data_IF_784435565520
#
_entry.id   IF_784435565520
#
_cell.length_a   1.000
_cell.length_b   1.000
_cell.length_c   1.000
_cell.angle_alpha   90.00
_cell.angle_beta   90.00
_cell.angle_gamma   90.00
#
_symmetry.space_group_name_H-M   'P 1'
#
loop_
_entity.id
_entity.type
_entity.pdbx_description
1 polymer ?
#
# COMPACT_ATOMS: atom_id res chain seq x y z
N UNK A 1 -23.25 -15.34 21.65
CA UNK A 1 -22.79 -14.64 20.09
C UNK A 1 -21.46 -14.10 20.05
N UNK A 2 -20.70 -13.04 20.84
CA UNK A 2 -20.34 -12.33 21.65
C UNK A 2 -18.73 -13.20 22.21
N UNK A 3 -18.67 -14.45 22.55
CA UNK A 3 -17.31 -15.54 22.56
C UNK A 3 -17.45 -15.97 21.38
N UNK A 4 -18.07 -15.94 20.57
CA UNK A 4 -17.79 -17.06 19.18
C UNK A 4 -17.30 -15.42 18.23
N UNK A 5 -17.77 -14.72 18.11
CA UNK A 5 -17.12 -13.29 17.29
C UNK A 5 -15.49 -13.13 18.04
N UNK A 6 -15.58 -12.79 19.11
CA UNK A 6 -14.08 -12.83 19.81
C UNK A 6 -12.93 -14.01 19.29
N UNK A 7 -13.61 -15.24 19.51
CA UNK A 7 -12.84 -16.23 19.08
C UNK A 7 -11.90 -16.36 17.63
N UNK A 8 -13.11 -15.94 16.81
CA UNK A 8 -12.98 -15.54 15.22
C UNK A 8 -11.96 -14.46 15.03
N UNK A 9 -11.65 -13.17 15.63
CA UNK A 9 -11.07 -12.60 15.77
C UNK A 9 -9.64 -12.49 16.35
N UNK A 10 -9.73 -13.15 17.18
CA UNK A 10 -8.27 -13.46 17.49
C UNK A 10 -7.99 -14.60 16.59
N UNK A 11 -8.45 -15.30 16.03
CA UNK A 11 -7.94 -16.47 14.78
C UNK A 11 -7.20 -15.63 13.80
N UNK A 12 -8.17 -14.83 13.50
CA UNK A 12 -7.99 -14.13 12.27
C UNK A 12 -6.81 -13.21 12.30
N UNK A 13 -6.77 -12.50 13.64
CA UNK A 13 -5.17 -11.85 14.08
C UNK A 13 -4.09 -12.62 13.82
N UNK A 14 -4.08 -13.70 14.29
CA UNK A 14 -3.01 -14.72 14.35
C UNK A 14 -2.97 -15.36 13.04
N UNK A 15 -3.59 -15.67 12.45
CA UNK A 15 -3.82 -15.95 10.95
C UNK A 15 -2.94 -15.02 10.01
N UNK A 16 -3.09 -13.37 10.09
CA UNK A 16 -2.71 -12.41 9.55
C UNK A 16 -0.65 -12.40 10.35
N UNK A 17 -0.60 -12.50 11.37
CA UNK A 17 0.40 -12.49 11.99
C UNK A 17 1.18 -13.16 11.04
N UNK A 18 1.09 -14.65 11.14
CA UNK A 18 1.65 -15.83 10.52
C UNK A 18 2.02 -15.85 9.08
N UNK A 19 0.89 -15.09 8.46
CA UNK A 19 0.82 -15.04 7.09
C UNK A 19 2.10 -13.35 6.64
N UNK A 20 2.01 -12.33 7.44
CA UNK A 20 3.24 -11.69 7.44
C UNK A 20 4.38 -12.39 7.86
N UNK A 21 4.49 -13.00 8.64
CA UNK A 21 5.80 -13.19 8.52
C UNK A 21 6.20 -14.65 7.79
N UNK A 22 5.55 -15.26 7.14
CA UNK A 22 6.04 -16.20 6.14
C UNK A 22 5.89 -15.32 5.16
N UNK A 23 5.21 -14.05 5.10
CA UNK A 23 5.67 -13.34 4.13
C UNK A 23 7.17 -12.65 3.90
N UNK A 24 7.89 -11.97 4.92
CA UNK A 24 8.94 -12.09 5.01
C UNK A 24 10.35 -12.52 4.75
N UNK A 25 9.91 -14.59 4.77
CA UNK A 25 10.56 -15.06 3.94
C UNK A 25 10.36 -15.11 2.55
N UNK A 26 9.09 -15.17 1.96
CA UNK A 26 8.92 -15.28 0.29
C UNK A 26 8.38 -13.70 -0.01
N UNK A 27 9.19 -12.84 -0.19
CA UNK A 27 8.73 -11.35 -0.82
C UNK A 27 8.53 -11.09 -1.68
N UNK A 28 9.30 -12.01 -2.67
CA UNK A 28 8.53 -11.98 -3.95
C UNK A 28 6.91 -12.61 -4.39
N UNK A 29 6.91 -13.37 -3.89
CA UNK A 29 4.98 -13.99 -3.85
C UNK A 29 4.17 -13.19 -2.89
N UNK A 30 4.70 -12.72 -2.59
CA UNK A 30 3.92 -11.29 -1.69
C UNK A 30 3.55 -10.65 -2.52
N UNK A 31 4.32 -9.69 -3.55
CA UNK A 31 4.22 -8.81 -4.10
C UNK A 31 3.80 -9.73 -5.47
N UNK A 32 3.56 -10.70 -6.06
CA UNK A 32 2.91 -11.66 -7.07
C UNK A 32 1.26 -11.67 -6.50
N UNK A 33 1.23 -11.87 -5.43
CA UNK A 33 -0.12 -11.99 -4.54
C UNK A 33 -0.85 -10.39 -4.69
N UNK A 34 -0.60 -9.49 -4.65
CA UNK A 34 -0.60 -8.24 -4.81
C UNK A 34 -1.06 -8.03 -5.85
N UNK A 35 -0.24 -8.28 -7.03
CA UNK A 35 -0.08 -8.08 -8.65
C UNK A 35 -1.42 -9.17 -8.69
N UNK A 36 -1.92 -10.13 -8.58
CA UNK A 36 -2.65 -10.80 -8.78
C UNK A 36 -4.57 -10.44 -8.48
N UNK A 37 -3.95 -9.58 -7.32
CA UNK A 37 -5.20 -8.88 -6.36
C UNK A 37 -5.90 -7.69 -6.90
N UNK A 38 -4.40 -6.86 -7.71
CA UNK A 38 -5.03 -5.37 -7.65
C UNK A 38 -5.85 -5.52 -8.97
N UNK A 39 -5.66 -5.95 -9.90
CA UNK A 39 -6.98 -6.08 -11.00
C UNK A 39 -7.98 -6.19 -10.59
N UNK A 40 -8.44 -7.26 -9.99
CA UNK A 40 -9.67 -7.81 -9.00
C UNK A 40 -10.20 -6.10 -8.42
N UNK A 41 -9.42 -5.82 -7.40
CA UNK A 41 -9.91 -4.50 -6.64
C UNK A 41 -10.50 -3.34 -7.67
N UNK A 42 -9.59 -3.32 -8.75
CA UNK A 42 -9.44 -2.16 -10.08
C UNK A 42 -10.41 -2.89 -10.53
N UNK A 43 -11.09 -3.65 -10.90
CA UNK A 43 -12.84 -4.07 -11.16
C UNK A 43 -13.74 -3.85 -10.25
N UNK A 44 -13.69 -4.11 -9.23
CA UNK A 44 -14.99 -4.27 -8.00
C UNK A 44 -14.59 -2.98 -7.70
N UNK A 45 -14.21 -2.02 -7.50
CA UNK A 45 -13.82 -0.44 -7.70
C UNK A 45 -14.70 0.12 -8.26
N UNK A 46 -14.30 -0.12 -9.59
CA UNK A 46 -15.01 0.21 -11.17
C UNK A 46 -15.93 0.33 -11.12
N UNK A 47 -16.29 -1.24 -10.72
CA UNK A 47 -18.15 -1.37 -11.11
C UNK A 47 -18.69 -0.93 -9.85
N UNK A 48 -18.06 -0.88 -8.34
CA UNK A 48 -18.69 0.49 -7.53
C UNK A 48 -18.73 1.56 -7.84
N UNK A 49 -17.68 2.41 -8.19
CA UNK A 49 -17.68 3.59 -8.48
C UNK A 49 -19.03 4.27 -9.81
N UNK A 50 -18.89 3.20 -10.72
CA UNK A 50 -20.14 2.94 -12.35
C UNK A 50 -21.76 3.24 -11.42
N UNK A 51 -21.84 2.35 -10.44
CA UNK A 51 -23.08 2.20 -9.29
C UNK A 51 -23.31 3.34 -8.49
N UNK A 52 -22.13 4.05 -7.89
CA UNK A 52 -22.31 4.90 -6.83
C UNK A 52 -22.98 6.49 -8.37
N UNK A 53 -22.14 6.17 -9.18
CA UNK A 53 -22.89 7.28 -10.34
C UNK A 53 -24.04 7.44 -10.13
N UNK A 54 -24.90 6.75 -10.33
CA UNK A 54 -26.25 6.60 -10.92
C UNK A 54 -26.96 6.92 -9.66
N UNK A 55 -26.32 6.67 -8.86
CA UNK A 55 -26.91 7.12 -7.35
C UNK A 55 -26.67 8.95 -6.71
N UNK A 56 -25.73 9.12 -7.78
CA UNK A 56 -24.88 10.67 -6.96
C UNK A 56 -25.27 11.30 -8.44
N UNK A 57 -25.51 11.20 -9.45
CA UNK A 57 -25.26 12.08 -10.14
C UNK A 57 -25.74 13.92 -10.53
N UNK A 58 -26.34 13.71 -9.41
CA UNK A 58 -26.96 15.23 -9.33
C UNK A 58 -25.83 16.15 -8.27
N UNK A 59 -25.04 15.87 -7.76
CA UNK A 59 -24.04 16.32 -7.00
C UNK A 59 -22.52 16.80 -7.60
N UNK A 60 -22.00 17.98 -7.47
CA UNK A 60 -20.95 18.56 -7.80
C UNK A 60 -19.83 17.05 -7.68
N UNK A 61 -19.35 16.94 -9.28
CA UNK A 61 -18.78 15.76 -8.76
C UNK A 61 -18.89 14.29 -9.15
N UNK A 62 -20.23 14.50 -9.48
CA UNK A 62 -20.59 12.71 -10.09
C UNK A 62 -19.85 12.54 -11.34
N UNK A 63 -19.20 13.15 -12.45
CA UNK A 63 -18.48 13.13 -13.44
C UNK A 63 -17.40 12.34 -13.40
N UNK A 64 -16.39 12.82 -11.95
CA UNK A 64 -15.04 12.76 -11.39
C UNK A 64 -15.57 11.04 -11.09
N UNK A 65 -16.53 10.35 -10.77
CA UNK A 65 -16.53 9.40 -10.17
C UNK A 65 -16.71 8.51 -11.38
N UNK A 66 -17.69 8.81 -12.10
CA UNK A 66 -17.84 7.90 -12.90
C UNK A 66 -16.36 8.00 -14.37
N UNK A 67 -15.95 8.85 -14.46
CA UNK A 67 -14.30 8.97 -14.80
C UNK A 67 -13.47 7.64 -14.25
N UNK A 68 -13.52 7.84 -12.84
CA UNK A 68 -12.25 7.06 -11.84
C UNK A 68 -12.88 5.27 -11.97
N UNK A 69 -14.31 5.50 -12.28
CA UNK A 69 -14.67 3.78 -12.50
C UNK A 69 -14.62 3.51 -13.88
N UNK A 70 -14.45 4.25 -14.94
CA UNK A 70 -14.19 3.99 -16.24
C UNK A 70 -12.45 3.38 -16.29
N UNK A 71 -11.74 4.51 -16.07
CA UNK A 71 -10.17 4.53 -15.23
C UNK A 71 -10.20 2.93 -15.36
N UNK A 72 -10.88 2.58 -13.78
CA UNK A 72 -10.09 1.28 -12.89
C UNK A 72 -10.50 0.37 -13.93
N UNK A 73 -11.64 0.15 -14.30
CA UNK A 73 -11.96 -1.30 -15.09
C UNK A 73 -11.00 -1.43 -16.16
N UNK A 74 -10.67 -0.18 -17.25
CA UNK A 74 -9.89 0.20 -18.34
C UNK A 74 -8.47 -0.66 -17.44
N UNK A 75 -7.75 0.04 -16.37
CA UNK A 75 -6.68 -0.72 -16.04
C UNK A 75 -6.53 -1.85 -15.14
N UNK A 76 -7.87 -2.73 -14.98
CA UNK A 76 -7.88 -3.75 -14.52
C UNK A 76 -8.24 -4.57 -15.70
N UNK A 77 -8.89 -4.31 -16.82
CA UNK A 77 -8.40 -5.29 -18.14
C UNK A 77 -7.26 -5.21 -18.84
N UNK A 78 -6.04 -4.18 -18.65
CA UNK A 78 -4.89 -4.06 -19.36
C UNK A 78 -3.71 -5.24 -17.68
N UNK A 79 -4.02 -4.94 -16.62
CA UNK A 79 -3.60 -5.74 -15.80
C UNK A 79 -3.40 -7.39 -16.36
N UNK A 80 -4.94 -7.59 -16.02
CA UNK A 80 -5.73 -8.91 -16.40
C UNK A 80 -4.65 -9.40 -17.84
N UNK A 81 -4.40 -8.33 -18.81
CA UNK A 81 -4.13 -9.25 -20.18
C UNK A 81 -2.31 -9.10 -20.14
N UNK A 82 -1.60 -8.31 -19.26
CA UNK A 82 -0.60 -8.60 -19.21
C UNK A 82 0.37 -9.64 -18.40
N UNK A 83 -0.53 -9.99 -17.23
CA UNK A 83 -0.37 -10.93 -16.15
C UNK A 83 0.53 -10.63 -14.79
N UNK A 84 0.59 -11.75 -14.56
CA UNK A 84 1.22 -11.35 -12.81
C UNK A 84 2.55 -11.00 -12.69
N UNK A 85 3.45 -11.29 -13.77
CA UNK A 85 4.96 -11.02 -13.51
C UNK A 85 5.01 -9.80 -14.23
N UNK A 86 4.28 -9.09 -15.51
CA UNK A 86 4.52 -7.79 -15.84
C UNK A 86 4.02 -6.83 -14.83
N UNK A 87 2.51 -7.75 -14.31
CA UNK A 87 1.79 -6.64 -13.29
C UNK A 87 2.79 -5.85 -12.23
N UNK A 88 3.47 -7.28 -11.50
CA UNK A 88 4.44 -7.20 -9.96
C UNK A 88 5.62 -6.34 -11.00
N UNK A 89 6.36 -6.44 -11.51
CA UNK A 89 7.38 -5.07 -11.80
C UNK A 89 6.61 -3.67 -12.11
N UNK A 90 5.33 -3.86 -12.59
CA UNK A 90 4.75 -2.66 -13.24
C UNK A 90 4.84 -1.75 -11.38
N UNK A 91 4.25 -2.78 -10.97
CA UNK A 91 3.76 -2.05 -9.20
C UNK A 91 5.06 -1.84 -8.40
N UNK A 92 6.56 -2.59 -8.61
CA UNK A 92 7.64 -2.20 -8.43
C UNK A 92 7.74 -0.92 -9.03
N UNK A 93 8.12 -0.59 -9.92
CA UNK A 93 8.22 0.80 -10.82
C UNK A 93 7.23 1.86 -10.30
N UNK A 94 6.03 1.60 -10.26
CA UNK A 94 5.42 2.60 -9.76
C UNK A 94 5.65 3.12 -8.81
N UNK A 95 5.93 2.04 -7.49
CA UNK A 95 6.36 2.24 -6.55
C UNK A 95 8.18 2.57 -6.36
N UNK A 96 9.37 2.96 -6.98
CA UNK A 96 10.28 3.33 -7.42
C UNK A 96 10.28 4.60 -7.96
N UNK A 97 9.07 5.27 -8.71
CA UNK A 97 9.08 6.73 -9.30
C UNK A 97 8.30 7.54 -7.57
N UNK A 98 7.81 6.96 -7.32
CA UNK A 98 6.63 7.46 -5.64
C UNK A 98 7.77 8.12 -4.59
N UNK A 99 8.64 7.03 -4.33
CA UNK A 99 9.65 6.66 -3.71
C UNK A 99 10.90 7.87 -4.45
N UNK A 100 11.12 8.20 -5.58
CA UNK A 100 11.94 9.10 -6.13
C UNK A 100 11.92 10.44 -6.01
N UNK A 101 10.07 10.29 -5.98
CA UNK A 101 9.13 11.90 -6.06
C UNK A 101 9.34 12.40 -4.68
N UNK A 102 9.06 11.03 -3.78
CA UNK A 102 9.15 11.47 -2.51
C UNK A 102 11.04 12.42 -1.77
N UNK A 103 11.64 11.45 -2.60
CA UNK A 103 12.96 12.05 -2.23
C UNK A 103 13.09 13.29 -2.64
N UNK A 104 12.89 13.65 -3.88
CA UNK A 104 13.04 14.73 -4.50
C UNK A 104 12.39 16.16 -3.73
N UNK A 105 11.18 16.18 -2.94
CA UNK A 105 10.52 16.52 -2.36
C UNK A 105 11.51 16.66 -0.41
N UNK A 106 11.80 15.96 -0.79
CA UNK A 106 12.60 15.75 1.26
C UNK A 106 13.82 17.15 0.62
N UNK A 107 14.53 17.00 -0.68
CA UNK A 107 15.57 17.36 -0.86
C UNK A 107 15.22 18.76 -1.53
N UNK A 108 13.59 19.14 -1.90
CA UNK A 108 13.45 20.78 -1.68
C UNK A 108 13.32 20.97 -0.16
N UNK A 109 12.23 20.09 0.68
CA UNK A 109 12.34 20.63 2.00
C UNK A 109 13.31 20.98 3.04
N UNK A 110 14.16 20.28 2.43
CA UNK A 110 16.09 20.47 3.40
C UNK A 110 16.11 21.95 2.89
N UNK A 111 15.72 23.08 1.92
CA UNK A 111 16.20 23.89 1.67
C UNK A 111 15.35 24.80 2.49
N UNK A 112 14.00 25.05 2.81
CA UNK A 112 12.96 25.52 3.94
C UNK A 112 13.59 25.12 4.98
N UNK A 113 14.08 24.12 6.17
CA UNK A 113 14.06 23.90 7.10
C UNK A 113 15.68 24.22 7.35
N UNK A 114 16.37 24.87 6.21
CA UNK A 114 18.00 25.46 6.54
C UNK A 114 17.22 27.01 7.34
N UNK A 115 16.47 27.69 6.57
CA UNK A 115 15.92 28.64 6.74
C UNK A 115 15.11 28.95 8.36
N UNK A 116 14.82 27.74 8.73
CA UNK A 116 14.19 27.95 10.44
C UNK A 116 15.58 27.36 11.19
N UNK A 117 16.82 27.12 10.92
CA UNK A 117 18.02 26.99 11.97
C UNK A 117 18.11 25.76 12.57
N UNK A 118 17.03 25.04 12.51
CA UNK A 118 17.71 23.50 13.13
C UNK A 118 18.50 22.72 12.26
N UNK A 119 19.38 22.05 13.35
CA UNK A 119 20.19 21.31 13.39
C UNK A 119 20.22 20.18 12.16
N UNK A 120 18.72 19.62 11.86
CA UNK A 120 18.02 18.70 11.14
C UNK A 120 18.34 18.88 9.85
N UNK A 121 19.04 19.98 9.02
CA UNK A 121 18.96 20.60 7.81
C UNK A 121 19.96 19.41 7.23
N UNK A 122 21.07 19.11 7.53
CA UNK A 122 22.11 17.81 7.27
C UNK A 122 21.32 16.45 6.95
N UNK A 123 20.36 16.27 7.77
CA UNK A 123 19.93 14.70 7.90
C UNK A 123 19.01 14.60 6.79
N UNK A 124 17.97 15.61 6.53
CA UNK A 124 16.61 15.27 6.00
C UNK A 124 17.55 15.86 4.38
N UNK A 125 18.47 16.53 3.85
CA UNK A 125 19.04 16.55 2.62
C UNK A 125 19.40 15.35 2.55
N UNK A 126 20.68 14.28 3.47
CA UNK A 126 20.78 13.11 2.87
C UNK A 126 19.72 12.17 2.90
N UNK A 127 19.17 11.99 3.47
CA UNK A 127 17.90 11.51 3.60
C UNK A 127 16.83 11.43 2.04
N UNK A 128 17.13 12.78 1.45
CA UNK A 128 16.63 12.62 -0.14
C UNK A 128 17.27 12.57 -0.78
N UNK A 129 18.67 12.64 -0.61
CA UNK A 129 19.68 12.20 -1.94
C UNK A 129 20.12 10.48 -1.73
N UNK A 130 19.90 10.25 -0.85
CA UNK A 130 19.79 8.53 -0.24
C UNK A 130 18.46 7.44 -0.72
N UNK A 131 17.38 8.75 -0.77
CA UNK A 131 16.02 7.82 -1.60
C UNK A 131 16.05 7.96 -3.17
N UNK A 132 16.58 9.22 -3.25
CA UNK A 132 16.82 9.39 -4.48
C UNK A 132 17.60 8.13 -5.40
N UNK A 133 19.11 7.92 -4.75
CA UNK A 133 19.55 6.99 -5.49
C UNK A 133 18.99 5.36 -5.11
N UNK A 134 18.61 5.08 -3.93
CA UNK A 134 17.81 3.86 -3.72
C UNK A 134 17.04 3.72 -4.31
N UNK A 135 15.83 4.41 -5.05
CA UNK A 135 14.76 4.66 -6.38
C UNK A 135 15.52 3.72 -7.62
N UNK A 136 16.62 4.88 -7.86
CA UNK A 136 17.57 4.32 -9.29
C UNK A 136 17.89 3.42 -8.92
N UNK A 137 18.13 2.58 -7.86
CA UNK A 137 18.61 1.49 -7.88
C UNK A 137 17.53 -0.10 -7.99
N UNK A 138 16.14 0.57 -7.66
CA UNK A 138 15.08 -0.21 -7.70
C UNK A 138 14.39 -0.18 -9.39
N UNK A 139 14.72 0.83 -10.31
CA UNK A 139 14.78 0.92 -11.36
C UNK A 139 15.62 0.24 -12.05
N UNK A 140 16.75 0.17 -12.05
CA UNK A 140 17.74 -0.53 -13.21
C UNK A 140 17.77 -2.25 -12.51
N UNK A 141 17.61 -2.43 -11.05
CA UNK A 141 17.09 -3.80 -10.40
C UNK A 141 15.78 -3.78 -9.85
N UNK A 142 15.11 -4.59 -10.21
CA UNK A 142 13.50 -4.48 -10.29
C UNK A 142 13.39 -5.63 -9.31
N UNK A 143 14.39 -6.72 -9.40
CA UNK A 143 14.14 -7.54 -8.50
C UNK A 143 14.47 -7.15 -6.77
N UNK A 144 15.52 -6.78 -6.79
CA UNK A 144 15.97 -5.91 -5.42
C UNK A 144 14.45 -4.59 -5.28
N UNK A 145 13.85 -4.03 -5.85
CA UNK A 145 12.79 -3.34 -5.38
C UNK A 145 11.75 -4.45 -4.68
N UNK A 146 11.33 -5.07 -5.74
CA UNK A 146 10.27 -6.24 -5.25
C UNK A 146 10.92 -7.12 -4.17
N UNK A 147 11.87 -7.38 -3.51
CA UNK A 147 11.87 -8.00 -2.42
C UNK A 147 11.80 -7.19 -1.81
N UNK A 148 12.29 -5.98 -1.53
CA UNK A 148 12.18 -4.59 -0.46
C UNK A 148 10.97 -4.72 -0.32
N UNK A 149 10.29 -4.08 -1.47
CA UNK A 149 9.00 -4.15 -1.30
C UNK A 149 8.16 -4.86 -0.32
N UNK A 150 7.98 -6.64 -0.73
CA UNK A 150 7.92 -7.47 -0.47
C UNK A 150 7.98 -7.73 0.99
N UNK A 151 8.84 -7.67 1.69
CA UNK A 151 9.72 -7.36 2.85
C UNK A 151 8.82 -6.35 3.73
N UNK A 152 8.62 -5.18 3.31
CA UNK A 152 7.69 -3.69 3.97
C UNK A 152 6.31 -4.07 4.16
N UNK A 153 5.80 -4.66 3.02
CA UNK A 153 4.39 -5.61 2.90
C UNK A 153 3.99 -6.32 3.97
N UNK A 154 5.24 -7.09 4.15
CA UNK A 154 5.04 -8.11 5.02
C UNK A 154 5.06 -7.69 6.49
N UNK A 155 6.11 -6.84 6.83
CA UNK A 155 6.44 -6.43 7.78
C UNK A 155 4.92 -5.68 8.26
N UNK A 156 4.08 -4.62 7.51
CA UNK A 156 2.91 -4.08 7.63
C UNK A 156 1.68 -4.79 7.84
N UNK A 157 1.86 -6.15 7.63
CA UNK A 157 1.39 -6.98 7.34
C UNK A 157 1.07 -7.68 8.98
N UNK A 158 2.39 -8.45 9.02
CA UNK A 158 2.17 -8.35 10.65
C UNK A 158 2.21 -6.97 12.08
N UNK A 159 2.52 -6.03 11.39
CA UNK A 159 1.89 -4.91 12.26
C UNK A 159 0.79 -4.41 12.39
N UNK A 160 -0.60 -4.71 11.42
CA UNK A 160 -1.87 -5.12 11.24
C UNK A 160 -2.70 -5.69 12.01
N UNK A 161 -1.30 -7.04 11.78
CA UNK A 161 -2.15 -7.96 12.65
C UNK A 161 -1.81 -8.07 14.18
N UNK A 162 -0.60 -7.37 14.70
CA UNK A 162 -0.75 -7.35 15.89
C UNK A 162 -1.55 -6.47 16.16
N UNK A 163 -1.54 -4.71 15.79
CA UNK A 163 -2.68 -3.89 15.45
C UNK A 163 -3.90 -4.38 16.05
N UNK A 164 -4.78 -5.07 15.45
CA UNK A 164 -5.71 -5.98 15.36
C UNK A 164 -6.16 -6.61 16.74
N UNK A 165 -4.64 -7.76 16.92
CA UNK A 165 -4.62 -8.15 18.33
C UNK A 165 -4.72 -7.49 19.70
N UNK A 166 -4.46 -6.26 19.73
CA UNK A 166 -3.97 -5.17 20.81
C UNK A 166 -5.47 -4.48 20.63
N UNK A 167 -6.18 -4.38 19.85
CA UNK A 167 -7.75 -3.68 19.59
C UNK A 167 -8.77 -4.83 20.14
N UNK A 168 -8.57 -5.82 20.22
CA UNK A 168 -9.03 -6.67 20.90
C UNK A 168 -9.24 -6.52 22.22
N UNK A 169 -7.85 -6.33 22.87
CA UNK A 169 -7.68 -6.67 24.28
C UNK A 169 -8.22 -4.89 24.35
N UNK A 170 -7.96 -3.87 24.15
CA UNK A 170 -8.95 -3.04 24.58
C UNK A 170 -10.20 -2.66 23.93
N UNK A 171 -10.99 -3.15 23.32
CA UNK A 171 -12.37 -3.61 23.19
C UNK A 171 -12.97 -4.31 23.96
N UNK A 172 -11.98 -5.50 24.93
CA UNK A 172 -12.33 -6.08 25.96
C UNK A 172 -12.65 -5.23 27.08
N UNK A 173 -11.55 -3.78 27.27
CA UNK A 173 -11.42 -3.67 28.33
C UNK A 173 -12.48 -2.47 27.99
N UNK A 174 -12.77 -2.07 27.00
CA UNK A 174 -13.85 -0.68 27.07
C UNK A 174 -15.32 -1.24 27.39
N UNK A 175 -15.48 -2.37 26.78
CA UNK A 175 -16.58 -2.97 26.96
C UNK A 175 -17.39 -3.88 27.69
N UNK A 176 -15.99 -4.54 28.36
CA UNK A 176 -16.14 -5.34 29.57
C UNK A 176 -16.55 -4.25 31.25
N UNK A 177 -17.71 -4.80 31.80
CA UNK A 177 -18.44 -5.78 31.96
C UNK A 177 -17.54 -7.23 31.73
#
# INVERSE_FOLDING_TARGET
MQVIGSIIWVLFSVMIIIGGVVGCFTPLEVVASLAFLLPIFLCVGGVADILYYFRVKEFAGAKALLFSGIFNLLLAIIFFSMGVESTSATIVYFVAFLAMFRGVLAFVYAFDIKQLHTGAFWVVLLLGVLNIAVSMIFIAFPAIGGITIGIMISLFIVLFGIASLLGWWSARTLFGR
#
